data_IF_801054258736
#
_entry.id   IF_801054258736
#
_cell.length_a   1.000
_cell.length_b   1.000
_cell.length_c   1.000
_cell.angle_alpha   90.00
_cell.angle_beta   90.00
_cell.angle_gamma   90.00
#
_symmetry.space_group_name_H-M   'P 1'
#
loop_
_entity.id
_entity.type
_entity.pdbx_description
1 polymer ?
#
# COMPACT_ATOMS: atom_id res chain seq x y z
N UNK A 1 0.36 -9.67 -11.00
CA UNK A 1 0.35 -8.19 -10.24
C UNK A 1 0.94 -7.03 -11.37
N UNK A 2 1.92 -7.31 -12.32
CA UNK A 2 2.12 -6.72 -12.84
C UNK A 2 0.76 -6.17 -14.57
N UNK A 3 0.37 -7.30 -14.54
CA UNK A 3 -0.63 -7.41 -15.70
C UNK A 3 -1.89 -6.27 -15.09
N UNK A 4 -2.19 -6.20 -13.97
CA UNK A 4 -3.49 -5.67 -13.30
C UNK A 4 -2.55 -3.98 -13.51
N UNK A 5 -1.59 -3.92 -13.14
CA UNK A 5 -1.41 -2.59 -12.54
C UNK A 5 -0.94 -1.86 -14.20
N UNK A 6 -0.50 -2.39 -15.30
CA UNK A 6 -0.01 -2.10 -16.56
C UNK A 6 -1.61 -1.76 -17.57
N UNK A 7 -2.74 -2.31 -16.85
CA UNK A 7 -3.98 -2.03 -17.15
C UNK A 7 -4.33 -1.12 -16.35
N UNK A 8 -4.11 -0.70 -15.23
CA UNK A 8 -5.00 0.65 -14.27
C UNK A 8 -5.54 0.09 -13.56
N UNK A 9 -5.70 -1.51 -13.45
CA UNK A 9 -6.14 -2.03 -12.08
C UNK A 9 -5.28 -1.89 -10.85
N UNK A 10 -6.20 -2.36 -10.04
CA UNK A 10 -5.64 -2.52 -8.39
C UNK A 10 -5.88 -4.58 -7.62
N UNK A 11 -4.88 -4.45 -6.58
CA UNK A 11 -5.68 -5.91 -6.21
C UNK A 11 -6.14 -5.51 -4.93
N UNK A 12 -6.96 -6.44 -4.60
CA UNK A 12 -7.71 -5.96 -3.35
C UNK A 12 -6.38 -6.71 -2.05
N UNK A 13 -5.97 -6.05 -1.08
CA UNK A 13 -5.52 -5.71 -0.16
C UNK A 13 -5.70 -7.43 0.69
N UNK A 14 -6.94 -7.53 1.03
CA UNK A 14 -7.62 -8.19 2.08
C UNK A 14 -7.18 -9.75 1.46
N UNK A 15 -6.61 -9.95 0.00
CA UNK A 15 -6.21 -10.73 -0.56
C UNK A 15 -4.91 -11.12 -1.06
N UNK A 16 -4.14 -10.17 -0.93
CA UNK A 16 -2.99 -10.10 -1.44
C UNK A 16 -1.64 -10.80 -0.37
N UNK A 17 -0.92 -11.15 -0.67
CA UNK A 17 -0.10 -11.97 0.21
C UNK A 17 1.46 -11.64 -0.15
N UNK A 18 1.68 -10.77 -1.41
CA UNK A 18 2.68 -10.90 -2.15
C UNK A 18 3.01 -10.12 -3.13
N UNK A 19 2.44 -8.85 -2.92
CA UNK A 19 2.52 -8.10 -4.02
C UNK A 19 3.77 -6.98 -4.14
N UNK A 20 4.50 -6.55 -5.02
CA UNK A 20 5.91 -6.24 -4.53
C UNK A 20 5.04 -4.28 -4.41
N UNK A 21 6.21 -3.57 -3.78
CA UNK A 21 5.84 -1.97 -2.83
C UNK A 21 5.42 -1.32 -4.30
N UNK A 22 6.44 -0.96 -5.62
CA UNK A 22 6.70 -0.61 -6.56
C UNK A 22 5.31 -0.32 -7.01
N UNK A 23 4.44 -1.76 -7.74
CA UNK A 23 3.41 -2.13 -7.58
C UNK A 23 1.96 -1.79 -7.29
N UNK A 24 2.18 -1.61 -5.90
CA UNK A 24 1.21 -1.11 -4.81
C UNK A 24 0.85 0.10 -5.13
N UNK A 25 2.42 1.08 -5.06
CA UNK A 25 2.33 2.71 -5.37
C UNK A 25 1.70 2.86 -7.12
N UNK A 26 1.96 1.80 -7.94
CA UNK A 26 1.09 2.10 -9.20
C UNK A 26 -0.41 2.05 -9.28
N UNK A 27 -0.67 1.14 -8.08
CA UNK A 27 -2.09 0.91 -8.55
C UNK A 27 -2.60 1.70 -7.28
N UNK A 28 -2.17 2.12 -6.32
CA UNK A 28 -2.79 3.04 -5.63
C UNK A 28 -2.37 4.68 -5.50
N UNK A 29 -2.82 5.46 -6.75
CA UNK A 29 -1.68 6.72 -6.85
C UNK A 29 -1.90 7.64 -5.40
N UNK A 30 -3.37 7.33 -4.58
CA UNK A 30 -3.62 8.80 -3.76
C UNK A 30 -2.78 7.91 -2.32
N UNK A 31 -1.76 6.52 -2.38
CA UNK A 31 -1.05 6.24 -1.30
C UNK A 31 -0.80 7.65 -0.22
N UNK A 32 -0.02 8.10 -0.90
CA UNK A 32 0.79 9.65 -0.32
C UNK A 32 0.16 10.49 0.95
N UNK A 33 -1.34 10.70 0.32
CA UNK A 33 -2.37 11.18 0.78
C UNK A 33 -2.63 10.24 2.18
N UNK A 34 -2.90 9.12 1.86
CA UNK A 34 -2.74 7.96 2.84
C UNK A 34 -2.06 8.45 3.90
N UNK A 35 -0.92 7.95 3.25
CA UNK A 35 0.49 7.97 4.50
C UNK A 35 0.24 9.05 5.52
N UNK A 36 0.01 10.45 4.51
CA UNK A 36 0.05 11.80 5.31
C UNK A 36 -0.74 12.04 6.67
N UNK A 37 -1.86 11.00 6.55
CA UNK A 37 -3.26 11.01 7.59
C UNK A 37 -2.74 10.27 8.40
N UNK A 38 -2.28 8.89 8.06
CA UNK A 38 -1.34 8.04 8.71
C UNK A 38 -0.74 8.65 9.66
N UNK A 39 0.13 9.42 9.25
CA UNK A 39 1.26 9.85 10.05
C UNK A 39 1.06 11.05 10.79
N UNK A 40 -0.35 11.70 11.00
CA UNK A 40 -0.46 13.08 11.40
C UNK A 40 -1.38 11.85 13.13
N UNK A 41 -1.82 10.33 12.63
CA UNK A 41 -2.59 9.92 13.80
C UNK A 41 -1.96 9.00 14.26
N UNK A 42 -0.99 8.52 14.19
CA UNK A 42 0.11 7.83 14.55
C UNK A 42 1.53 8.19 14.07
N UNK A 43 2.00 9.27 14.89
CA UNK A 43 3.33 9.43 14.65
C UNK A 43 4.47 8.49 14.70
N UNK A 44 4.35 7.41 15.75
CA UNK A 44 5.15 6.56 15.84
C UNK A 44 4.89 5.33 15.66
N UNK A 45 3.93 5.16 14.82
CA UNK A 45 3.42 3.54 13.99
C UNK A 45 3.45 2.89 14.51
N UNK A 46 2.95 2.83 15.85
CA UNK A 46 2.68 2.14 16.97
C UNK A 46 1.46 0.53 15.87
N UNK A 47 0.67 1.50 15.42
CA UNK A 47 -0.20 0.19 14.40
C UNK A 47 0.66 -0.24 12.94
N UNK A 48 1.19 -1.28 13.13
CA UNK A 48 1.85 -1.55 12.36
C UNK A 48 1.45 -3.43 11.80
N UNK A 49 1.31 -3.59 11.05
CA UNK A 49 1.33 -5.07 10.25
C UNK A 49 2.46 -5.71 9.66
N UNK A 50 2.34 -6.87 9.38
CA UNK A 50 3.27 -7.73 8.43
C UNK A 50 3.04 -6.46 6.37
N UNK A 51 1.72 -6.62 6.60
CA UNK A 51 1.35 -6.32 4.76
C UNK A 51 1.90 -5.07 5.14
N UNK A 52 1.65 -3.93 6.16
CA UNK A 52 1.68 -2.28 6.09
C UNK A 52 3.38 -2.17 6.22
N UNK A 53 4.07 -2.87 6.68
CA UNK A 53 5.99 -3.21 6.71
C UNK A 53 6.20 -3.29 5.23
N UNK A 54 5.75 -4.39 4.24
CA UNK A 54 6.34 -5.22 3.46
C UNK A 54 5.86 -3.93 2.02
N UNK A 55 4.94 -3.57 1.88
CA UNK A 55 4.24 -2.01 1.17
C UNK A 55 4.34 -1.01 1.79
N UNK A 56 5.50 -0.91 2.81
CA UNK A 56 5.64 0.44 3.87
C UNK A 56 4.93 1.80 3.77
N UNK A 57 3.84 1.18 3.86
CA UNK A 57 2.59 2.28 4.06
C UNK A 57 3.18 2.75 5.51
#
# INVERSE_FOLDING_TARGET
>A
DRIVADAGGRIYLAKDARMERELFDQMYPRRAEFSAVRASVDPERRFCSDLSQRLGL
#
